data_IF_450981717466
#
_entry.id   IF_450981717466
#
_cell.length_a   1.000
_cell.length_b   1.000
_cell.length_c   1.000
_cell.angle_alpha   90.00
_cell.angle_beta   90.00
_cell.angle_gamma   90.00
#
_symmetry.space_group_name_H-M   'P 1'
#
loop_
_entity.id
_entity.type
_entity.pdbx_description
1 polymer ?
#
# COMPACT_ATOMS: atom_id res chain seq x y z
N UNK A 1 6.11 -29.47 -8.01
CA UNK A 1 6.28 -29.79 -9.55
C UNK A 1 4.68 -29.82 -10.07
N UNK A 2 4.09 -31.06 -10.79
CA UNK A 2 3.14 -31.52 -11.40
C UNK A 2 1.79 -30.68 -10.93
N UNK A 3 1.13 -30.69 -9.70
CA UNK A 3 0.11 -30.40 -9.39
C UNK A 3 0.37 -28.38 -9.50
N UNK A 4 1.61 -28.25 -9.08
CA UNK A 4 1.95 -26.22 -9.15
C UNK A 4 1.88 -25.84 -10.71
N UNK A 5 2.36 -26.83 -11.86
CA UNK A 5 2.50 -26.58 -13.36
C UNK A 5 0.61 -26.63 -13.70
N UNK A 6 -0.01 -27.85 -13.30
CA UNK A 6 -1.39 -28.00 -13.67
C UNK A 6 -2.34 -27.09 -13.37
N UNK A 7 -1.99 -26.43 -11.89
CA UNK A 7 -2.85 -25.57 -11.24
C UNK A 7 -2.73 -23.82 -12.05
N UNK A 8 -1.44 -23.47 -12.14
CA UNK A 8 -0.81 -22.47 -13.24
C UNK A 8 -1.20 -22.64 -14.40
N UNK A 9 -1.08 -23.41 -15.27
CA UNK A 9 -2.01 -23.68 -16.43
C UNK A 9 -3.74 -23.15 -16.73
N UNK A 10 -3.85 -23.97 -15.22
CA UNK A 10 -5.24 -23.64 -15.48
C UNK A 10 -5.86 -22.35 -14.90
N UNK A 11 -5.01 -21.19 -13.98
CA UNK A 11 -5.06 -19.86 -13.56
C UNK A 11 -4.89 -18.95 -14.52
N UNK A 12 -3.79 -19.04 -15.76
CA UNK A 12 -3.44 -18.47 -16.83
C UNK A 12 -4.34 -18.48 -17.72
N UNK A 13 -5.28 -19.60 -17.99
CA UNK A 13 -6.31 -20.00 -18.88
C UNK A 13 -7.42 -19.24 -18.71
N UNK A 14 -7.59 -19.14 -17.14
CA UNK A 14 -8.83 -18.52 -16.45
C UNK A 14 -8.68 -16.94 -16.72
N UNK A 15 -7.54 -16.71 -16.88
CA UNK A 15 -7.20 -15.24 -16.37
C UNK A 15 -7.44 -14.88 -18.27
N UNK A 16 -7.11 -15.44 -18.97
CA UNK A 16 -7.01 -15.49 -20.71
C UNK A 16 -8.74 -15.48 -20.83
N UNK A 17 -9.34 -16.18 -20.31
CA UNK A 17 -10.87 -16.21 -20.65
C UNK A 17 -11.89 -15.17 -20.13
N UNK A 18 -11.07 -14.33 -19.46
CA UNK A 18 -11.57 -13.28 -18.55
C UNK A 18 -10.63 -11.54 -19.25
N UNK A 19 -9.76 -11.80 -20.61
CA UNK A 19 -9.16 -10.43 -20.67
C UNK A 19 -8.17 -9.88 -19.55
N UNK A 20 -8.34 -10.60 -18.32
CA UNK A 20 -7.44 -9.88 -16.94
C UNK A 20 -6.22 -10.19 -16.99
N UNK A 21 -5.80 -9.15 -16.43
CA UNK A 21 -4.08 -9.05 -15.83
C UNK A 21 -3.91 -8.70 -14.53
N UNK A 22 -3.18 -9.76 -13.71
CA UNK A 22 -2.25 -9.56 -12.48
C UNK A 22 -1.75 -8.85 -12.19
N UNK A 23 -0.99 -8.13 -11.00
CA UNK A 23 0.16 -7.27 -11.13
C UNK A 23 1.29 -8.07 -11.62
N UNK A 24 1.53 -9.10 -11.19
CA UNK A 24 3.23 -9.45 -12.39
C UNK A 24 3.13 -9.00 -13.71
N UNK A 25 1.22 -9.76 -14.23
CA UNK A 25 1.39 -9.83 -15.53
C UNK A 25 1.49 -8.02 -16.24
N UNK A 26 1.09 -7.41 -15.51
CA UNK A 26 1.06 -5.95 -16.15
C UNK A 26 2.07 -5.80 -16.48
N UNK A 27 3.00 -5.95 -15.62
CA UNK A 27 4.81 -5.57 -15.93
C UNK A 27 5.33 -6.48 -16.76
N UNK A 28 4.76 -7.64 -16.92
CA UNK A 28 5.63 -9.33 -17.58
C UNK A 28 5.30 -9.07 -19.18
N UNK A 29 3.84 -8.73 -19.30
CA UNK A 29 3.14 -8.32 -20.93
C UNK A 29 3.41 -6.99 -21.45
N UNK A 30 3.56 -6.03 -20.78
CA UNK A 30 4.61 -5.10 -20.96
C UNK A 30 5.66 -5.18 -21.73
N UNK A 31 6.34 -5.86 -21.23
CA UNK A 31 7.53 -6.31 -21.29
C UNK A 31 7.93 -6.92 -22.72
N UNK A 32 7.26 -8.00 -22.77
CA UNK A 32 6.86 -8.75 -23.89
C UNK A 32 6.58 -7.83 -25.19
N UNK A 33 5.55 -7.03 -24.93
CA UNK A 33 5.27 -6.33 -25.77
C UNK A 33 6.17 -5.29 -26.37
N UNK A 34 6.75 -4.79 -25.63
CA UNK A 34 7.92 -3.70 -25.91
C UNK A 34 9.09 -4.82 -26.94
N UNK A 35 9.23 -5.60 -25.95
CA UNK A 35 10.27 -6.35 -26.79
C UNK A 35 10.20 -6.55 -28.38
N UNK A 36 8.60 -7.26 -28.47
CA UNK A 36 8.17 -7.56 -30.19
C UNK A 36 7.44 -5.98 -31.07
N UNK A 37 7.15 -4.95 -30.30
CA UNK A 37 6.74 -4.00 -31.01
C UNK A 37 7.62 -2.84 -30.70
N UNK A 38 9.18 -3.39 -31.90
CA UNK A 38 9.89 -1.70 -32.00
C UNK A 38 9.66 -0.50 -32.28
N UNK A 39 8.81 -0.66 -33.42
CA UNK A 39 8.57 0.90 -33.76
C UNK A 39 7.65 1.73 -31.77
N UNK A 40 7.11 0.98 -31.34
CA UNK A 40 6.25 1.42 -29.99
C UNK A 40 7.57 1.53 -29.52
N UNK A 41 8.37 1.11 -29.02
CA UNK A 41 9.64 1.16 -27.92
C UNK A 41 10.56 2.15 -28.73
N UNK A 42 10.57 3.21 -29.67
CA UNK A 42 11.02 3.81 -29.78
C UNK A 42 10.41 4.78 -29.92
N UNK A 43 9.07 5.05 -30.33
CA UNK A 43 8.33 5.80 -29.63
C UNK A 43 8.27 6.41 -28.43
N UNK A 44 8.47 5.33 -27.62
CA UNK A 44 8.12 5.67 -26.16
C UNK A 44 9.68 5.97 -25.88
N UNK A 45 10.76 6.20 -26.44
CA UNK A 45 11.91 6.32 -25.79
C UNK A 45 12.46 7.59 -26.39
N UNK A 46 11.74 8.08 -27.34
CA UNK A 46 11.46 9.30 -27.90
C UNK A 46 10.61 10.32 -27.21
N UNK A 47 9.53 9.78 -26.24
CA UNK A 47 8.37 10.55 -25.79
C UNK A 47 9.05 10.82 -24.44
N UNK A 48 10.12 10.12 -23.70
CA UNK A 48 10.82 10.08 -22.44
C UNK A 48 11.97 10.69 -22.59
N UNK A 49 12.36 12.50 -22.52
CA UNK A 49 13.17 12.53 -22.98
C UNK A 49 14.42 12.60 -21.05
N UNK A 50 13.32 12.49 -19.80
CA UNK A 50 14.27 12.00 -18.93
C UNK A 50 13.54 10.90 -18.06
N UNK A 51 13.92 9.98 -17.27
CA UNK A 51 13.79 8.54 -16.46
C UNK A 51 13.79 8.98 -15.40
N UNK A 52 13.02 9.08 -14.54
CA UNK A 52 13.66 9.47 -12.75
C UNK A 52 12.99 7.84 -12.11
N UNK A 53 13.78 7.06 -11.85
CA UNK A 53 13.27 5.87 -10.76
C UNK A 53 13.81 6.07 -9.17
N UNK A 54 12.80 6.40 -8.70
CA UNK A 54 13.04 6.59 -7.36
C UNK A 54 12.59 5.53 -6.44
N UNK A 55 12.82 5.23 -5.25
CA UNK A 55 13.28 3.87 -4.12
C UNK A 55 13.95 3.08 -5.23
N UNK A 56 14.64 2.99 -5.66
CA UNK A 56 15.70 1.82 -6.36
C UNK A 56 15.78 0.25 -5.80
N UNK A 57 15.85 0.38 -4.47
CA UNK A 57 16.40 -0.44 -3.51
C UNK A 57 15.15 -1.08 -3.46
N UNK A 58 13.76 -0.70 -4.09
CA UNK A 58 13.11 -2.27 -3.93
C UNK A 58 12.31 -2.45 -5.48
N UNK A 59 13.34 -2.47 -6.68
CA UNK A 59 13.54 -2.40 -7.77
C UNK A 59 13.68 -4.13 -7.77
N UNK A 60 12.73 -4.98 -8.52
CA UNK A 60 13.21 -6.28 -9.06
C UNK A 60 13.48 -6.00 -10.76
N UNK A 61 14.30 -7.53 -10.92
CA UNK A 61 15.20 -7.77 -12.52
C UNK A 61 13.99 -7.28 -13.43
N UNK A 62 12.50 -7.46 -13.82
CA UNK A 62 11.69 -7.45 -14.89
C UNK A 62 11.16 -5.65 -14.44
N UNK A 63 10.93 -5.10 -13.47
CA UNK A 63 10.97 -4.01 -13.71
C UNK A 63 12.40 -2.64 -13.85
N UNK A 64 13.51 -3.22 -13.76
CA UNK A 64 15.05 -3.14 -14.05
C UNK A 64 14.99 -3.05 -15.80
N UNK A 65 14.14 -4.46 -16.31
CA UNK A 65 13.90 -3.95 -17.90
C UNK A 65 13.21 -3.60 -18.01
N UNK A 66 12.49 -3.39 -17.83
CA UNK A 66 11.16 -2.64 -18.48
C UNK A 66 11.74 -0.92 -18.22
N UNK A 67 12.68 -0.52 -17.59
CA UNK A 67 13.24 1.08 -17.46
C UNK A 67 14.02 1.23 -18.40
N UNK A 68 14.89 -0.42 -18.80
CA UNK A 68 15.69 -0.59 -20.05
C UNK A 68 14.90 -0.51 -21.44
N UNK A 69 14.58 -1.10 -21.20
CA UNK A 69 13.56 -1.17 -22.80
C UNK A 69 12.67 0.48 -22.98
N UNK A 70 12.96 1.65 -21.83
CA UNK A 70 12.39 2.48 -22.28
C UNK A 70 13.02 3.74 -22.18
N UNK A 71 14.63 3.08 -21.63
CA UNK A 71 15.32 3.98 -21.93
C UNK A 71 16.77 4.01 -23.20
N UNK A 72 16.90 2.45 -23.12
CA UNK A 72 17.68 2.37 -24.27
C UNK A 72 19.05 1.92 -23.76
N UNK A 73 19.13 1.66 -22.38
CA UNK A 73 20.28 1.69 -21.45
C UNK A 73 21.43 0.40 -22.23
N UNK A 74 20.89 -0.13 -22.71
CA UNK A 74 21.37 -1.62 -23.44
C UNK A 74 22.04 -1.17 -24.96
N UNK A 75 21.37 -0.13 -25.58
CA UNK A 75 21.92 -0.07 -26.75
C UNK A 75 22.25 0.97 -27.30
N UNK A 76 22.60 1.48 -26.47
CA UNK A 76 23.28 2.87 -26.96
C UNK A 76 23.58 3.95 -25.91
N UNK A 77 22.36 4.28 -25.47
CA UNK A 77 21.82 5.81 -24.53
C UNK A 77 21.19 5.34 -23.49
N UNK A 78 22.26 5.76 -22.96
CA UNK A 78 21.42 5.72 -20.95
C UNK A 78 21.74 7.44 -20.51
N UNK A 79 21.46 8.42 -21.49
CA UNK A 79 22.06 9.61 -20.35
C UNK A 79 20.63 10.51 -19.97
N UNK A 80 19.67 10.05 -20.44
CA UNK A 80 18.54 10.41 -20.05
C UNK A 80 17.76 9.23 -18.20
N UNK A 81 18.73 8.34 -17.74
CA UNK A 81 18.02 8.05 -16.74
C UNK A 81 18.70 7.86 -15.52
N UNK A 82 17.55 8.57 -14.56
CA UNK A 82 18.42 8.79 -13.03
C UNK A 82 17.89 8.24 -11.67
N UNK A 83 17.94 7.42 -11.43
CA UNK A 83 18.50 6.06 -10.28
C UNK A 83 18.60 6.98 -8.80
N UNK A 84 17.83 6.67 -8.09
CA UNK A 84 17.87 7.15 -6.46
C UNK A 84 17.52 5.79 -5.86
N UNK A 85 18.41 5.54 -4.68
CA UNK A 85 17.54 4.73 -3.66
C UNK A 85 19.14 5.07 -2.39
N UNK A 86 18.50 4.01 -1.38
CA UNK A 86 19.51 3.57 -0.13
C UNK A 86 19.63 2.07 0.04
N UNK A 87 20.39 1.16 -0.29
CA UNK A 87 20.73 0.10 -0.33
C UNK A 87 19.66 -0.67 0.86
N UNK A 88 20.21 0.23 2.05
CA UNK A 88 20.20 0.19 3.65
C UNK A 88 18.30 0.08 3.77
N UNK A 89 17.83 0.65 3.03
CA UNK A 89 16.42 0.53 3.01
C UNK A 89 15.55 -0.16 1.66
N UNK A 90 16.09 -1.46 1.39
CA UNK A 90 15.98 -2.56 0.74
C UNK A 90 15.20 -3.28 1.74
N UNK A 91 13.76 -3.57 2.26
CA UNK A 91 13.03 -3.82 2.77
C UNK A 91 12.02 -4.92 2.21
N UNK A 92 12.11 -5.15 0.76
CA UNK A 92 10.56 -5.65 0.34
C UNK A 92 11.56 -7.20 -0.49
N UNK A 93 12.22 -7.72 -0.23
CA UNK A 93 13.25 -8.75 -0.34
C UNK A 93 11.86 -10.07 -0.75
N UNK A 94 10.80 -9.86 0.06
CA UNK A 94 10.24 -11.29 0.10
C UNK A 94 9.19 -10.67 -0.92
N UNK A 95 9.25 -9.86 -2.12
CA UNK A 95 8.57 -9.09 -3.27
C UNK A 95 9.70 -9.56 -4.36
N UNK A 96 10.23 -10.24 -4.38
CA UNK A 96 11.53 -10.63 -5.24
C UNK A 96 12.33 -9.08 -5.15
N UNK A 97 12.45 -8.13 -4.79
CA UNK A 97 13.31 -7.21 -4.49
C UNK A 97 14.99 -7.71 -4.02
N UNK A 98 16.11 -7.02 -5.06
CA UNK A 98 17.71 -7.81 -4.35
C UNK A 98 18.39 -6.79 -4.43
N UNK A 99 18.80 -6.32 -3.81
CA UNK A 99 19.79 -5.09 -3.45
C UNK A 99 21.43 -5.94 -4.45
N UNK A 100 21.22 -6.68 -5.00
CA UNK A 100 21.94 -7.01 -5.88
C UNK A 100 21.75 -6.11 -7.47
N UNK A 101 20.50 -6.24 -7.66
CA UNK A 101 19.97 -5.47 -8.74
C UNK A 101 20.55 -4.08 -8.75
N UNK A 102 20.21 -2.99 -7.87
CA UNK A 102 20.62 -1.75 -7.50
C UNK A 102 22.33 -1.61 -8.25
N UNK A 103 23.50 -2.88 -7.48
CA UNK A 103 24.52 -2.37 -7.89
C UNK A 103 24.77 -3.19 -9.30
N UNK A 104 24.04 -3.89 -9.75
CA UNK A 104 23.94 -4.28 -11.13
C UNK A 104 23.42 -2.86 -11.99
N UNK A 105 22.55 -2.32 -11.80
CA UNK A 105 22.08 -1.31 -12.30
C UNK A 105 23.13 0.08 -12.23
N UNK A 106 23.81 0.04 -11.47
CA UNK A 106 24.86 1.31 -11.16
C UNK A 106 26.02 0.65 -12.12
N UNK A 107 26.56 -0.53 -11.75
CA UNK A 107 27.60 -0.68 -13.25
C UNK A 107 27.15 -0.44 -14.70
N UNK A 108 25.86 -1.38 -14.82
CA UNK A 108 25.37 -0.94 -15.89
C UNK A 108 25.78 0.64 -16.42
N UNK A 109 25.55 1.38 -15.57
CA UNK A 109 24.98 2.65 -15.64
C UNK A 109 26.38 3.21 -15.93
N UNK A 110 27.69 2.97 -15.00
CA UNK A 110 28.69 3.44 -14.97
C UNK A 110 29.63 3.02 -16.65
N UNK A 111 29.11 1.70 -16.78
CA UNK A 111 29.98 1.35 -18.21
C UNK A 111 29.47 2.10 -19.22
N UNK A 112 28.20 2.12 -19.33
CA UNK A 112 27.71 3.51 -20.42
C UNK A 112 28.48 4.73 -20.55
N UNK A 113 28.21 5.47 -18.86
CA UNK A 113 28.94 6.39 -18.56
C UNK A 113 30.77 7.33 -19.48
N UNK A 114 31.51 5.52 -18.76
CA UNK A 114 33.03 5.72 -19.23
C UNK A 114 32.79 5.85 -20.66
N UNK A 115 31.89 4.77 -21.40
CA UNK A 115 31.79 4.67 -22.77
C UNK A 115 31.72 5.97 -23.89
N UNK A 116 30.97 6.38 -22.78
CA UNK A 116 30.30 7.86 -23.97
C UNK A 116 31.35 9.12 -22.99
N UNK A 117 32.53 8.88 -22.19
CA UNK A 117 32.89 10.20 -21.81
C UNK A 117 32.29 10.68 -20.76
N UNK A 118 31.26 10.22 -20.11
CA UNK A 118 30.21 11.20 -19.31
C UNK A 118 30.90 11.08 -17.78
N UNK A 119 31.77 10.15 -17.35
CA UNK A 119 31.85 10.17 -15.97
C UNK A 119 32.36 11.33 -14.86
N UNK A 120 32.06 12.21 -15.79
CA UNK A 120 32.56 13.48 -15.16
C UNK A 120 31.73 14.23 -14.47
N UNK A 121 31.41 14.27 -13.29
CA UNK A 121 30.81 15.65 -12.61
C UNK A 121 31.05 16.70 -12.16
N UNK A 122 30.64 17.71 -13.10
CA UNK A 122 30.77 18.86 -12.80
C UNK A 122 30.98 19.84 -10.96
N UNK A 123 31.89 19.91 -10.76
CA UNK A 123 31.91 21.10 -9.74
C UNK A 123 32.11 19.77 -8.22
N UNK A 124 32.40 18.66 -8.46
CA UNK A 124 31.95 17.63 -7.14
C UNK A 124 33.80 17.12 -7.82
N UNK A 125 34.11 16.58 -6.27
CA UNK A 125 35.82 15.20 -6.34
C UNK A 125 35.48 13.81 -6.63
N UNK A 126 34.02 13.85 -6.96
CA UNK A 126 33.70 12.18 -7.36
C UNK A 126 33.86 12.29 -8.64
N UNK A 127 34.56 10.80 -8.26
CA UNK A 127 35.11 10.01 -9.77
C UNK A 127 33.87 9.82 -11.30
N UNK A 128 32.86 9.76 -10.76
CA UNK A 128 31.50 9.36 -11.45
C UNK A 128 30.09 9.64 -10.68
N UNK A 129 29.23 10.32 -11.90
CA UNK A 129 27.40 9.95 -11.38
C UNK A 129 27.48 9.31 -10.37
N UNK A 130 27.65 8.00 -10.79
CA UNK A 130 27.29 7.00 -10.07
C UNK A 130 27.74 6.42 -9.22
N UNK A 131 28.68 7.18 -8.19
CA UNK A 131 29.07 6.94 -7.08
C UNK A 131 28.90 8.39 -6.10
N UNK A 132 28.13 9.08 -6.50
CA UNK A 132 27.35 10.40 -6.12
C UNK A 132 26.22 9.97 -5.04
N UNK A 133 27.26 10.35 -3.84
CA UNK A 133 26.70 9.92 -2.24
C UNK A 133 25.91 11.12 -1.57
N UNK A 134 24.68 10.79 -1.17
CA UNK A 134 23.79 12.12 -0.60
C UNK A 134 24.67 11.65 1.27
N UNK A 135 25.42 11.83 1.97
CA UNK A 135 25.35 12.34 3.11
C UNK A 135 24.68 13.05 4.65
N UNK A 136 24.39 14.53 3.74
CA UNK A 136 23.18 15.01 4.54
C UNK A 136 21.83 14.67 4.87
N UNK A 137 21.52 14.20 5.96
CA UNK A 137 20.71 14.25 6.32
C UNK A 137 19.94 15.25 6.76
N UNK A 138 18.67 16.23 6.41
CA UNK A 138 17.81 17.16 6.63
C UNK A 138 17.00 16.96 7.59
N UNK A 139 16.15 15.66 8.23
CA UNK A 139 14.91 15.27 8.64
C UNK A 139 15.18 15.33 10.00
N UNK A 140 16.60 14.68 10.79
CA UNK A 140 16.88 14.03 11.89
C UNK A 140 17.43 14.99 12.68
N UNK A 141 17.35 15.71 13.71
CA UNK A 141 18.37 15.98 14.73
C UNK A 141 19.55 15.27 15.31
N UNK A 142 20.36 16.13 15.39
CA UNK A 142 21.88 16.02 15.41
C UNK A 142 22.10 14.58 16.42
N UNK A 143 21.19 14.47 18.02
CA UNK A 143 21.21 13.24 19.36
C UNK A 143 20.74 12.82 18.39
N UNK A 144 19.29 12.45 17.71
CA UNK A 144 19.30 11.06 17.52
C UNK A 144 19.45 10.15 16.30
N UNK A 145 19.91 11.51 15.93
CA UNK A 145 21.07 10.77 14.32
C UNK A 145 22.44 10.28 14.58
N UNK A 146 23.05 10.67 15.55
CA UNK A 146 24.19 10.66 16.36
C UNK A 146 24.31 9.10 16.96
N UNK A 147 22.99 8.51 17.96
CA UNK A 147 22.83 7.54 18.34
C UNK A 147 22.43 6.37 17.34
N UNK A 148 21.33 6.75 16.09
CA UNK A 148 21.01 5.56 14.98
C UNK A 148 22.57 5.62 14.25
N UNK A 149 23.52 6.41 13.99
CA UNK A 149 24.74 6.12 13.61
C UNK A 149 25.72 5.13 14.24
N UNK A 150 25.85 5.58 15.23
CA UNK A 150 26.63 4.42 16.25
C UNK A 150 25.60 2.56 16.55
N UNK A 151 24.49 2.78 16.44
CA UNK A 151 23.95 1.40 16.65
C UNK A 151 23.85 0.66 14.98
N UNK A 152 23.83 1.58 13.93
CA UNK A 152 24.01 0.49 12.66
C UNK A 152 25.39 0.42 12.53
N UNK A 153 26.55 1.46 12.81
CA UNK A 153 27.70 0.64 12.90
C UNK A 153 28.07 -0.30 13.06
N UNK A 154 27.11 -0.59 14.31
CA UNK A 154 27.17 -2.26 14.85
C UNK A 154 26.53 -3.59 14.49
N UNK A 155 25.20 -3.19 14.06
CA UNK A 155 24.47 -3.81 13.55
C UNK A 155 24.11 -3.81 12.03
N UNK A 156 25.09 -3.36 11.45
CA UNK A 156 25.00 -3.97 10.42
C UNK A 156 26.82 -4.25 9.49
N UNK A 157 26.63 -5.52 10.09
CA UNK A 157 28.33 -6.22 9.88
C UNK A 157 27.44 -7.68 9.09
N UNK A 158 28.37 -7.43 7.61
CA UNK A 158 28.17 -8.89 6.66
C UNK A 158 27.77 -10.15 7.77
N UNK A 159 27.20 -11.53 7.75
CA UNK A 159 27.57 -12.31 8.62
C UNK A 159 28.35 -12.70 8.23
N UNK A 160 28.60 -13.06 6.96
CA UNK A 160 29.89 -14.02 6.33
C UNK A 160 30.20 -13.21 5.08
N UNK A 161 30.84 -13.61 4.34
CA UNK A 161 31.37 -13.44 2.73
C UNK A 161 30.28 -13.71 1.61
N UNK A 162 29.46 -14.63 2.05
CA UNK A 162 28.39 -15.14 0.78
C UNK A 162 27.13 -14.37 1.36
N UNK A 163 26.81 -13.75 2.38
CA UNK A 163 25.58 -12.92 2.85
C UNK A 163 26.14 -11.37 1.92
N UNK A 164 27.45 -10.78 2.18
CA UNK A 164 27.72 -9.71 2.07
C UNK A 164 27.61 -9.25 0.73
N UNK A 165 27.24 -9.93 -0.89
CA UNK A 165 26.80 -8.83 -1.81
C UNK A 165 25.03 -8.86 -1.76
N UNK A 166 24.58 -8.90 -0.36
CA UNK A 166 23.15 -8.95 -0.40
C UNK A 166 22.68 -7.73 1.44
N UNK A 167 23.84 -7.62 2.01
CA UNK A 167 23.86 -6.64 3.07
C UNK A 167 24.64 -5.60 2.77
N UNK A 168 23.55 -4.29 3.51
CA UNK A 168 24.33 -2.86 2.84
C UNK A 168 24.89 -2.54 3.66
N UNK A 169 26.18 -2.14 3.54
CA UNK A 169 27.32 -1.38 4.39
C UNK A 169 26.76 -0.02 5.42
N UNK A 170 27.20 -0.28 6.82
CA UNK A 170 26.62 0.84 7.43
C UNK A 170 27.29 2.28 6.66
N UNK A 171 26.24 3.51 6.30
CA UNK A 171 27.02 4.71 6.16
C UNK A 171 26.45 5.44 6.65
N UNK A 172 27.17 6.30 7.62
CA UNK A 172 27.32 7.67 8.62
C UNK A 172 26.37 8.81 7.88
N UNK A 173 25.23 9.23 8.07
CA UNK A 173 24.44 10.60 7.90
C UNK A 173 25.20 11.42 8.54
N UNK A 174 25.61 12.56 7.93
CA UNK A 174 25.22 14.18 9.02
C UNK A 174 24.46 15.27 9.21
N UNK A 175 23.94 15.80 10.38
CA UNK A 175 22.66 16.10 10.37
C UNK A 175 22.94 17.67 9.06
N UNK A 176 22.23 18.07 8.90
CA UNK A 176 22.29 18.97 7.93
C UNK A 176 21.18 19.79 8.07
N UNK A 177 20.41 20.35 8.94
CA UNK A 177 19.31 21.85 9.35
C UNK A 177 19.54 23.10 8.94
N UNK A 178 20.58 23.50 8.44
CA UNK A 178 21.05 24.31 8.24
C UNK A 178 19.67 25.64 8.31
N UNK A 179 18.51 25.24 8.13
CA UNK A 179 17.42 26.17 7.86
C UNK A 179 16.74 25.98 9.50
N UNK A 180 17.19 25.24 10.45
CA UNK A 180 16.78 25.14 11.95
C UNK A 180 17.08 25.75 12.49
N UNK A 181 16.80 27.18 13.12
CA UNK A 181 17.08 27.84 13.91
C UNK A 181 17.51 27.33 15.55
N UNK A 182 18.89 27.94 16.06
CA UNK A 182 19.42 27.07 17.13
C UNK A 182 18.39 27.37 18.19
N UNK A 183 17.25 26.92 18.53
CA UNK A 183 16.35 27.17 19.52
C UNK A 183 15.98 26.48 20.76
N UNK A 184 16.49 26.99 21.94
CA UNK A 184 16.44 26.62 23.15
C UNK A 184 14.49 25.85 23.32
N UNK A 185 15.05 24.65 23.30
CA UNK A 185 13.94 23.63 23.53
C UNK A 185 13.69 23.05 22.48
N UNK A 186 14.48 22.70 21.07
CA UNK A 186 14.38 22.63 19.94
C UNK A 186 15.50 20.86 19.74
N UNK A 187 14.74 19.97 20.86
CA UNK A 187 15.93 18.88 21.70
C UNK A 187 15.85 17.53 20.57
N UNK A 188 16.19 16.77 20.49
CA UNK A 188 15.82 15.57 20.07
C UNK A 188 16.47 14.25 21.08
N UNK A 189 15.29 13.60 21.59
CA UNK A 189 15.71 12.00 22.26
C UNK A 189 15.58 11.16 22.05
N UNK A 190 16.20 10.04 21.91
CA UNK A 190 15.53 8.74 21.95
C UNK A 190 15.59 7.74 23.18
N UNK A 191 14.14 7.25 23.46
CA UNK A 191 13.66 6.67 24.65
C UNK A 191 13.24 5.04 24.25
N UNK A 192 13.73 4.48 25.24
CA UNK A 192 13.48 3.20 25.44
C UNK A 192 12.40 2.42 26.62
N UNK A 193 11.14 2.50 25.90
CA UNK A 193 10.08 1.73 26.88
C UNK A 193 10.14 0.54 27.36
N UNK A 194 10.51 0.22 28.51
CA UNK A 194 10.77 -1.35 28.94
C UNK A 194 9.60 -1.76 29.77
N UNK A 195 8.81 -2.47 28.60
CA UNK A 195 7.48 -3.23 29.06
C UNK A 195 7.50 -4.65 29.15
N UNK A 196 7.42 -5.31 30.76
CA UNK A 196 7.52 -6.18 31.17
C UNK A 196 6.70 -7.42 30.86
N UNK A 197 7.32 -8.55 30.37
CA UNK A 197 6.74 -9.48 29.44
C UNK A 197 6.02 -10.44 30.53
N UNK A 198 6.76 -10.56 31.95
CA UNK A 198 6.41 -11.61 32.73
C UNK A 198 5.70 -11.00 34.08
N UNK A 199 5.21 -11.89 35.10
CA UNK A 199 4.72 -11.37 36.32
C UNK A 199 5.45 -11.38 37.34
N UNK A 200 6.55 -11.42 37.10
CA UNK A 200 7.92 -11.68 38.23
C UNK A 200 8.37 -9.85 38.29
N UNK A 201 8.61 -10.04 36.98
CA UNK A 201 9.34 -8.30 36.40
C UNK A 201 8.63 -7.33 36.44
N UNK A 202 7.06 -7.61 35.99
CA UNK A 202 6.23 -6.84 36.36
C UNK A 202 5.71 -6.22 37.37
N UNK A 203 5.68 -6.97 38.95
CA UNK A 203 5.11 -7.21 40.20
C UNK A 203 6.55 -6.41 40.99
N UNK A 204 8.05 -6.39 39.84
CA UNK A 204 9.12 -5.85 40.51
C UNK A 204 8.95 -4.51 39.97
N UNK A 205 8.58 -4.09 38.77
CA UNK A 205 8.58 -2.75 38.39
C UNK A 205 7.44 -1.96 39.02
N UNK A 206 6.61 -2.49 38.69
CA UNK A 206 5.17 -1.81 38.89
C UNK A 206 4.33 -2.09 40.43
N UNK A 207 4.45 -2.99 40.84
CA UNK A 207 3.93 -3.78 42.17
C UNK A 207 2.64 -4.67 41.68
N UNK A 208 2.34 -5.31 43.16
CA UNK A 208 1.60 -6.82 42.74
C UNK A 208 0.47 -6.82 42.61
N UNK A 209 -0.16 -5.33 42.60
CA UNK A 209 -1.61 -4.95 42.08
C UNK A 209 -1.70 -4.41 40.69
N UNK A 210 -0.71 -4.62 39.90
CA UNK A 210 -0.62 -4.48 38.47
C UNK A 210 -1.37 -5.28 37.59
N UNK A 211 -1.99 -4.80 36.52
CA UNK A 211 -2.84 -5.71 35.74
C UNK A 211 -2.24 -6.25 34.64
N UNK A 212 -1.28 -6.15 34.48
CA UNK A 212 0.20 -6.75 33.74
C UNK A 212 0.18 -8.25 33.76
N UNK A 213 0.10 -8.40 35.22
CA UNK A 213 0.73 -9.97 35.94
C UNK A 213 -0.33 -11.18 35.81
N UNK A 214 -1.18 -10.75 35.15
CA UNK A 214 -2.42 -11.93 35.08
C UNK A 214 -2.63 -12.84 33.56
N UNK A 215 -1.56 -12.98 33.01
CA UNK A 215 -1.71 -13.12 31.36
C UNK A 215 -0.94 -13.07 30.37
N UNK A 216 1.01 -12.59 31.19
CA UNK A 216 1.59 -12.65 29.83
C UNK A 216 1.89 -11.97 28.58
N UNK A 217 1.43 -13.22 27.58
CA UNK A 217 1.72 -12.52 26.10
C UNK A 217 0.62 -11.56 25.73
N UNK A 218 -1.00 -11.52 25.42
CA UNK A 218 -1.47 -11.23 25.09
C UNK A 218 -1.66 -9.84 26.32
N UNK A 219 -1.28 -9.76 27.49
CA UNK A 219 -1.82 -8.87 27.83
C UNK A 219 -0.36 -8.35 27.61
N UNK A 220 0.99 -8.48 27.65
CA UNK A 220 2.15 -8.02 27.37
C UNK A 220 2.06 -6.93 25.86
N UNK A 221 1.51 -7.33 24.77
CA UNK A 221 0.63 -6.83 23.85
C UNK A 221 -0.17 -5.10 24.02
N UNK A 222 -1.19 -5.69 25.37
CA UNK A 222 -2.23 -4.89 25.80
C UNK A 222 -1.14 -3.69 26.30
N UNK A 223 -0.72 -4.07 27.42
CA UNK A 223 0.25 -3.65 28.25
C UNK A 223 0.99 -2.48 27.51
N UNK A 224 2.00 -2.79 26.32
CA UNK A 224 2.64 -2.05 25.52
C UNK A 224 2.08 -0.88 24.79
N UNK A 225 0.82 -1.16 24.11
CA UNK A 225 -0.45 -0.56 24.04
C UNK A 225 -0.80 0.56 24.67
N UNK A 226 -1.04 -0.03 25.88
CA UNK A 226 -1.59 1.13 27.18
C UNK A 226 -0.07 1.83 27.51
N UNK A 227 1.07 1.32 27.69
CA UNK A 227 2.15 2.05 28.26
C UNK A 227 2.32 3.48 27.30
N UNK A 228 2.29 3.09 25.52
CA UNK A 228 2.66 4.28 24.42
C UNK A 228 1.61 5.12 24.90
N UNK A 229 0.23 4.68 24.65
CA UNK A 229 -0.71 5.48 25.07
C UNK A 229 -0.65 6.45 26.14
N UNK A 230 -0.52 6.45 27.19
CA UNK A 230 -0.09 6.74 28.58
C UNK A 230 1.15 7.61 28.19
N UNK A 231 2.07 7.22 27.46
CA UNK A 231 3.37 7.97 27.24
C UNK A 231 2.98 9.29 26.30
N UNK A 232 2.26 8.94 25.64
CA UNK A 232 1.84 9.93 24.59
C UNK A 232 0.67 10.93 25.35
N UNK A 233 0.25 11.12 26.13
CA UNK A 233 -0.72 11.39 26.98
C UNK A 233 -0.05 12.65 27.57
N UNK A 234 1.20 12.06 28.22
CA UNK A 234 2.11 12.77 29.11
C UNK A 234 3.39 13.60 28.53
N UNK A 235 3.54 13.38 27.03
CA UNK A 235 3.69 14.34 25.89
C UNK A 235 3.21 15.06 25.47
N UNK A 236 1.59 14.98 25.40
CA UNK A 236 0.80 15.96 25.01
C UNK A 236 0.56 17.06 26.19
N UNK A 237 0.65 16.53 26.97
CA UNK A 237 0.85 17.74 28.49
C UNK A 237 1.68 18.61 28.56
N UNK A 238 2.93 17.77 28.62
CA UNK A 238 4.14 18.75 27.98
C UNK A 238 4.56 19.01 26.26
N UNK A 239 4.01 19.60 25.68
CA UNK A 239 4.22 19.07 24.02
C UNK A 239 5.33 20.00 24.05
N UNK A 240 6.42 18.85 23.00
CA UNK A 240 7.59 19.08 22.43
C UNK A 240 7.59 20.28 21.53
N UNK A 241 8.50 21.20 21.66
CA UNK A 241 9.05 22.03 20.01
C UNK A 241 8.77 21.16 18.60
N UNK A 242 7.57 21.97 17.72
CA UNK A 242 8.13 21.56 16.71
C UNK A 242 7.97 22.33 15.42
N UNK A 243 9.13 22.20 14.61
CA UNK A 243 10.09 23.33 13.76
C UNK A 243 9.01 22.90 11.97
N UNK A 244 7.88 23.52 11.65
CA UNK A 244 7.44 23.81 10.32
C UNK A 244 8.53 23.86 9.20
N UNK A 245 9.16 22.82 8.82
CA UNK A 245 9.91 22.97 7.32
C UNK A 245 9.74 23.76 6.60
N UNK A 246 8.47 24.33 6.29
CA UNK A 246 8.31 24.99 5.13
C UNK A 246 8.08 26.58 5.55
N UNK A 247 7.41 26.52 6.78
CA UNK A 247 7.12 27.94 7.17
C UNK A 247 8.20 28.77 8.03
N UNK A 248 9.31 27.73 8.57
CA UNK A 248 9.89 28.01 9.89
C UNK A 248 9.82 28.45 11.07
N UNK A 249 8.38 28.05 11.28
CA UNK A 249 7.33 28.73 12.70
C UNK A 249 7.29 27.32 13.28
N UNK A 250 7.64 27.98 14.77
CA UNK A 250 7.59 27.25 15.89
C UNK A 250 6.47 26.77 16.51
N UNK A 251 6.00 25.40 16.94
CA UNK A 251 4.52 25.10 17.33
C UNK A 251 4.60 24.10 18.26
N UNK A 252 3.96 24.05 19.52
CA UNK A 252 3.77 22.43 20.16
C UNK A 252 3.56 21.61 19.09
N UNK A 253 3.72 20.49 19.94
CA UNK A 253 3.58 19.09 19.11
C UNK A 253 2.16 19.12 19.09
N UNK A 254 1.45 18.09 18.51
CA UNK A 254 0.29 17.86 17.95
C UNK A 254 0.09 16.47 17.70
N UNK A 255 -1.02 15.69 17.72
CA UNK A 255 -1.04 14.32 17.39
C UNK A 255 -0.95 13.89 16.03
N UNK A 256 -0.75 14.67 15.01
CA UNK A 256 -0.36 14.99 13.50
C UNK A 256 0.82 14.71 13.06
N UNK A 257 1.49 14.91 14.58
CA UNK A 257 3.16 14.98 14.20
C UNK A 257 3.76 13.70 14.50
N UNK A 258 2.59 12.93 15.14
CA UNK A 258 3.22 11.30 16.00
C UNK A 258 2.65 10.62 14.91
N UNK A 259 3.84 9.48 14.72
CA UNK A 259 3.98 8.45 13.69
C UNK A 259 3.77 7.08 14.65
N UNK A 260 3.02 5.99 14.87
CA UNK A 260 3.29 4.74 15.44
C UNK A 260 3.69 3.64 14.17
N UNK A 261 4.81 3.45 14.10
CA UNK A 261 5.37 2.19 13.04
C UNK A 261 5.34 0.68 13.71
N UNK A 262 4.31 -0.07 13.69
CA UNK A 262 4.42 -1.53 13.98
C UNK A 262 4.93 -2.49 12.93
N UNK A 263 5.81 -3.39 13.44
CA UNK A 263 6.17 -4.05 12.28
C UNK A 263 5.37 -5.36 11.33
N UNK A 264 4.44 -5.59 12.91
CA UNK A 264 3.28 -6.44 11.81
C UNK A 264 1.95 -5.68 12.30
N UNK A 265 0.35 -5.66 11.60
CA UNK A 265 -0.51 -5.15 12.25
C UNK A 265 -1.35 -5.91 12.57
N UNK A 266 -1.25 -7.35 12.79
CA UNK A 266 -2.04 -8.63 14.22
C UNK A 266 -2.72 -7.99 15.36
N UNK A 267 -1.99 -6.85 15.40
CA UNK A 267 -2.35 -6.77 16.85
C UNK A 267 -2.74 -4.74 16.92
N UNK A 268 -3.04 -4.51 15.44
CA UNK A 268 -2.92 -2.95 15.41
C UNK A 268 -4.53 -2.74 16.39
N UNK A 269 -5.66 -3.70 16.10
CA UNK A 269 -6.70 -3.39 17.22
C UNK A 269 -6.43 -2.94 18.67
N UNK A 270 -5.69 -3.44 19.28
CA UNK A 270 -4.75 -3.39 20.66
C UNK A 270 -4.65 -2.07 20.76
N UNK A 271 -3.36 -1.25 19.72
CA UNK A 271 -3.01 0.34 19.61
C UNK A 271 -4.16 1.13 19.57
N UNK A 272 -5.44 0.75 18.56
CA UNK A 272 -6.22 1.85 18.40
C UNK A 272 -7.20 1.75 19.87
N UNK A 273 -8.02 0.44 20.14
CA UNK A 273 -8.48 0.40 22.04
C UNK A 273 -7.84 1.64 22.94
N UNK A 274 -6.40 1.38 22.91
CA UNK A 274 -5.20 2.47 23.89
C UNK A 274 -5.57 3.89 23.52
N UNK A 275 -5.22 3.96 21.93
CA UNK A 275 -5.81 5.15 22.10
C UNK A 275 -7.04 6.07 22.43
N UNK A 276 -7.76 5.19 21.85
CA UNK A 276 -9.43 5.82 22.67
C UNK A 276 -9.54 6.18 23.86
N UNK A 277 -8.97 4.94 24.74
CA UNK A 277 -9.20 5.21 26.08
C UNK A 277 -8.75 5.97 26.73
N UNK A 278 -7.76 6.99 25.97
CA UNK A 278 -6.78 8.14 26.47
C UNK A 278 -7.10 8.89 25.52
N UNK A 279 -8.06 9.09 24.67
CA UNK A 279 -8.85 10.28 23.84
C UNK A 279 -7.85 11.08 23.26
N UNK A 280 -6.42 10.28 22.37
CA UNK A 280 -5.95 10.73 21.39
C UNK A 280 -6.22 9.82 20.06
N UNK A 281 -6.12 11.39 19.40
CA UNK A 281 -6.74 11.22 17.81
C UNK A 281 -5.87 10.31 17.17
N UNK A 282 -6.44 9.65 16.08
CA UNK A 282 -5.20 8.57 15.36
C UNK A 282 -5.97 8.70 14.05
N UNK A 283 -5.31 8.14 13.52
CA UNK A 283 -5.90 7.82 11.10
C UNK A 283 -4.56 6.35 11.44
N UNK A 284 -5.00 5.70 10.74
CA UNK A 284 -4.78 4.26 10.46
C UNK A 284 -4.22 4.58 9.10
N UNK A 285 -3.35 4.94 8.24
CA UNK A 285 -2.67 4.59 6.92
C UNK A 285 -2.83 3.47 6.07
N UNK A 286 -3.47 3.17 4.94
CA UNK A 286 -3.58 2.18 4.29
C UNK A 286 -4.59 1.22 5.10
N UNK A 287 -5.76 1.74 5.95
CA UNK A 287 -6.45 0.69 6.41
C UNK A 287 -7.04 -0.62 5.90
N UNK A 288 -6.55 -1.29 6.55
CA UNK A 288 -7.51 -2.79 6.46
C UNK A 288 -9.00 -2.85 6.70
N UNK A 289 -9.54 -2.99 5.13
CA UNK A 289 -11.23 -2.94 5.61
C UNK A 289 -11.85 -2.22 4.39
N UNK A 290 -11.38 -1.28 4.19
CA UNK A 290 -12.44 0.00 3.02
C UNK A 290 -13.11 -0.65 2.10
N UNK A 291 -11.96 -1.77 1.34
CA UNK A 291 -12.06 -2.49 0.17
C UNK A 291 -12.46 -3.99 0.86
N UNK A 292 -12.75 -4.60 1.77
CA UNK A 292 -12.78 -5.58 2.17
C UNK A 292 -14.37 -5.48 2.88
N UNK A 293 -14.72 -4.32 3.02
CA UNK A 293 -16.35 -4.13 3.46
C UNK A 293 -17.24 -4.60 2.62
N UNK A 294 -18.42 -5.60 3.24
CA UNK A 294 -19.40 -5.95 1.97
C UNK A 294 -19.91 -5.38 1.26
N UNK A 295 -19.70 -3.54 1.97
CA UNK A 295 -20.67 -2.65 1.07
C UNK A 295 -19.64 -2.11 -0.20
N UNK A 296 -18.45 -1.90 -0.35
CA UNK A 296 -17.46 -1.80 -1.21
C UNK A 296 -17.18 -2.84 -1.97
N UNK A 297 -17.12 -3.59 -1.38
CA UNK A 297 -17.68 -5.01 -2.49
C UNK A 297 -17.97 -5.31 -3.67
N UNK A 298 -19.57 -5.36 -2.53
CA UNK A 298 -20.86 -5.29 -3.61
C UNK A 298 -20.46 -4.42 -4.93
N UNK A 299 -20.36 -3.00 -4.67
CA UNK A 299 -20.38 -1.82 -5.47
C UNK A 299 -19.44 -2.03 -6.42
N UNK A 300 -17.77 -2.36 -5.90
CA UNK A 300 -17.29 -2.99 -7.03
C UNK A 300 -17.15 -3.97 -7.70
N UNK A 301 -17.83 -4.89 -7.11
CA UNK A 301 -18.46 -6.32 -8.36
C UNK A 301 -19.25 -5.61 -9.26
N UNK A 302 -20.59 -4.69 -9.22
CA UNK A 302 -20.83 -3.78 -9.91
C UNK A 302 -20.34 -3.29 -10.90
N UNK A 303 -19.81 -2.54 -11.27
CA UNK A 303 -19.04 -1.63 -11.29
C UNK A 303 -18.03 -2.38 -12.52
N UNK A 304 -17.57 -3.43 -12.54
CA UNK A 304 -16.91 -4.79 -12.16
C UNK A 304 -17.97 -5.26 -13.97
N UNK A 305 -19.30 -5.64 -13.60
CA UNK A 305 -19.99 -6.37 -14.51
C UNK A 305 -20.50 -5.55 -15.25
N UNK A 306 -20.65 -4.09 -14.93
CA UNK A 306 -21.16 -2.68 -15.88
C UNK A 306 -19.99 -2.93 -17.05
N UNK A 307 -18.75 -2.87 -16.85
CA UNK A 307 -18.00 -3.04 -17.53
C UNK A 307 -17.95 -4.20 -18.50
N UNK A 308 -18.27 -5.57 -17.92
CA UNK A 308 -17.79 -6.43 -18.40
C UNK A 308 -18.91 -7.47 -17.66
N UNK A 309 -20.09 -7.82 -18.27
CA UNK A 309 -20.90 -8.90 -18.46
C UNK A 309 -20.83 -9.48 -18.14
N UNK A 310 -19.47 -10.63 -18.61
CA UNK A 310 -18.91 -12.24 -18.40
C UNK A 310 -18.25 -11.79 -17.12
N UNK A 311 -18.09 -10.95 -16.50
CA UNK A 311 -17.57 -11.34 -15.25
C UNK A 311 -18.54 -12.55 -14.24
N UNK A 312 -18.26 -13.77 -14.53
CA UNK A 312 -19.86 -14.35 -13.59
C UNK A 312 -18.99 -14.08 -12.29
N UNK A 313 -18.23 -13.97 -12.04
CA UNK A 313 -17.78 -13.89 -10.23
C UNK A 313 -17.99 -13.03 -9.42
N UNK A 314 -17.75 -11.95 -10.12
CA UNK A 314 -18.59 -9.81 -10.09
C UNK A 314 -19.76 -10.50 -10.35
N UNK A 315 -20.79 -10.64 -11.10
CA UNK A 315 -21.97 -11.10 -11.24
C UNK A 315 -22.57 -11.68 -9.90
N UNK A 316 -22.05 -12.60 -9.96
CA UNK A 316 -22.68 -13.68 -8.68
C UNK A 316 -22.45 -12.95 -7.80
N UNK A 317 -21.25 -12.53 -7.28
CA UNK A 317 -21.36 -11.39 -5.80
C UNK A 317 -22.17 -10.46 -6.03
N UNK A 318 -22.66 -9.43 -6.79
CA UNK A 318 -23.67 -8.85 -7.13
C UNK A 318 -25.29 -8.96 -6.38
N UNK A 319 -24.87 -10.36 -7.54
CA UNK A 319 -26.89 -11.38 -7.14
C UNK A 319 -26.11 -11.43 -5.67
N UNK A 320 -26.17 -11.55 -5.09
CA UNK A 320 -25.73 -12.31 -3.30
C UNK A 320 -26.30 -10.95 -2.85
N UNK A 321 -25.44 -9.54 -3.05
CA UNK A 321 -25.12 -8.80 -2.03
C UNK A 321 -26.88 -7.90 -1.75
N UNK A 322 -26.64 -6.96 -0.76
CA UNK A 322 -27.75 -6.48 -0.60
C UNK A 322 -28.28 -5.81 -1.56
N UNK A 323 -27.81 -5.25 -2.82
CA UNK A 323 -28.17 -4.77 -4.19
C UNK A 323 -29.65 -5.72 -4.76
N UNK A 324 -29.37 -7.28 -4.77
CA UNK A 324 -30.45 -8.01 -5.12
C UNK A 324 -31.10 -9.07 -3.95
N UNK A 325 -30.33 -9.71 -3.14
CA UNK A 325 -30.56 -10.53 -1.77
C UNK A 325 -30.99 -12.09 -2.16
N UNK A 326 -30.26 -12.28 -3.43
CA UNK A 326 -30.83 -13.82 -4.27
C UNK A 326 -30.14 -14.72 -3.42
N UNK A 327 -30.57 -15.78 -3.06
CA UNK A 327 -30.39 -17.21 -2.25
C UNK A 327 -29.70 -18.09 -3.84
N UNK A 328 -28.05 -19.09 -3.07
CA UNK A 328 -27.90 -19.99 -3.87
C UNK A 328 -29.04 -20.66 -4.59
N UNK A 329 -30.21 -20.67 -3.77
CA UNK A 329 -30.56 -22.05 -4.01
C UNK A 329 -31.73 -21.32 -5.24
N UNK A 330 -31.86 -20.30 -5.38
CA UNK A 330 -32.49 -19.25 -6.69
C UNK A 330 -31.68 -19.26 -7.94
N UNK A 331 -30.10 -18.98 -7.63
CA UNK A 331 -29.05 -18.83 -8.25
C UNK A 331 -28.39 -20.55 -9.12
N UNK A 332 -28.47 -21.04 -8.43
CA UNK A 332 -27.64 -22.50 -8.54
C UNK A 332 -28.29 -22.89 -10.22
N UNK A 333 -30.00 -23.34 -9.67
CA UNK A 333 -30.42 -23.36 -10.95
C UNK A 333 -30.84 -23.43 -12.51
N UNK A 334 -30.25 -21.55 -12.43
CA UNK A 334 -30.35 -20.85 -13.35
C UNK A 334 -28.67 -20.98 -14.01
N UNK A 335 -27.99 -20.77 -13.27
CA UNK A 335 -26.15 -21.40 -13.92
C UNK A 335 -25.62 -22.25 -14.47
N UNK A 336 -26.41 -23.85 -14.08
CA UNK A 336 -26.22 -24.88 -14.20
C UNK A 336 -26.59 -25.01 -15.60
N UNK A 337 -28.39 -24.13 -15.88
CA UNK A 337 -28.76 -24.74 -17.49
C UNK A 337 -28.03 -23.08 -18.53
N UNK A 338 -26.90 -22.29 -18.20
CA UNK A 338 -26.64 -21.60 -18.98
C UNK A 338 -24.76 -21.84 -19.20
N UNK A 339 -24.14 -21.02 -20.11
CA UNK A 339 -22.63 -21.14 -20.24
C UNK A 339 -22.20 -19.70 -19.73
N UNK A 340 -23.41 -18.50 -19.61
CA UNK A 340 -22.27 -17.67 -17.82
C UNK A 340 -24.06 -17.44 -17.56
N UNK A 341 -23.44 -16.67 -16.06
CA UNK A 341 -24.59 -16.17 -15.38
C UNK A 341 -25.35 -15.01 -16.10
N UNK A 342 -24.47 -14.20 -16.99
CA UNK A 342 -25.44 -13.15 -17.92
C UNK A 342 -26.41 -13.73 -19.03
N UNK A 343 -25.93 -14.81 -19.46
CA UNK A 343 -26.91 -15.53 -20.33
C UNK A 343 -28.35 -16.06 -19.98
N UNK A 344 -27.66 -16.72 -18.15
CA UNK A 344 -28.55 -16.98 -17.29
C UNK A 344 -30.06 -16.37 -17.09
N UNK A 345 -29.32 -14.62 -16.83
CA UNK A 345 -30.53 -13.64 -16.07
C UNK A 345 -31.09 -13.40 -17.75
N UNK A 346 -30.43 -13.48 -18.78
CA UNK A 346 -31.05 -12.98 -19.95
C UNK A 346 -32.71 -13.77 -20.83
N UNK A 347 -32.19 -15.29 -20.09
CA UNK A 347 -33.40 -15.97 -20.93
C UNK A 347 -34.02 -16.83 -19.48
N UNK A 348 -34.48 -16.35 -18.11
CA UNK A 348 -34.72 -16.99 -17.38
C UNK A 348 -36.01 -16.63 -17.59
N UNK A 349 -37.14 -17.92 -16.79
CA UNK A 349 -38.73 -17.18 -16.36
C UNK A 349 -38.73 -17.20 -14.93
N UNK A 350 -37.49 -16.97 -13.94
CA UNK A 350 -37.91 -16.15 -13.01
C UNK A 350 -37.79 -14.97 -13.29
N UNK A 351 -39.16 -14.29 -12.32
CA UNK A 351 -39.15 -12.85 -12.41
C UNK A 351 -38.57 -11.98 -11.81
N UNK A 352 -37.81 -12.29 -10.94
CA UNK A 352 -36.75 -11.63 -9.94
C UNK A 352 -35.51 -11.62 -11.10
N UNK A 353 -35.08 -12.73 -11.38
CA UNK A 353 -34.00 -13.13 -12.35
C UNK A 353 -34.02 -11.99 -13.19
N UNK A 354 -35.11 -11.87 -14.01
CA UNK A 354 -35.54 -11.13 -15.26
C UNK A 354 -35.12 -9.37 -14.68
N UNK A 355 -35.78 -9.33 -13.79
CA UNK A 355 -36.11 -7.81 -13.22
C UNK A 355 -34.13 -7.79 -13.14
N UNK A 356 -33.28 -8.58 -12.57
CA UNK A 356 -32.45 -8.02 -12.23
C UNK A 356 -31.89 -7.85 -13.70
N UNK A 357 -31.66 -8.60 -14.52
CA UNK A 357 -31.13 -8.32 -15.65
C UNK A 357 -31.72 -7.01 -16.94
N UNK A 358 -32.68 -6.49 -16.22
CA UNK A 358 -33.41 -5.60 -16.94
C UNK A 358 -32.25 -4.28 -16.60
N UNK A 359 -32.85 -4.20 -14.59
CA UNK A 359 -32.16 -3.07 -14.14
C UNK A 359 -30.30 -3.15 -14.46
N UNK A 360 -29.29 -4.13 -14.56
CA UNK A 360 -28.12 -4.61 -14.95
C UNK A 360 -28.02 -3.61 -16.51
N UNK A 361 -28.89 -4.08 -17.51
CA UNK A 361 -28.76 -3.84 -18.44
C UNK A 361 -29.31 -2.41 -18.98
N UNK A 362 -30.17 -1.61 -18.07
CA UNK A 362 -30.14 -0.44 -18.16
C UNK A 362 -29.03 0.21 -17.57
N UNK A 363 -28.62 -0.10 -16.02
CA UNK A 363 -26.80 0.53 -15.57
C UNK A 363 -26.28 0.30 -16.91
N UNK A 364 -25.80 -0.12 -17.93
CA UNK A 364 -24.86 -1.00 -18.45
C UNK A 364 -25.08 0.51 -19.39
N UNK A 365 -26.17 0.86 -19.94
CA UNK A 365 -26.37 1.75 -20.88
C UNK A 365 -26.43 3.22 -20.17
N UNK A 366 -27.02 3.68 -19.45
CA UNK A 366 -26.09 4.69 -18.72
C UNK A 366 -24.89 5.17 -18.31
N UNK A 367 -24.34 3.79 -18.06
CA UNK A 367 -23.02 4.29 -17.87
C UNK A 367 -22.11 4.39 -19.28
N UNK A 368 -22.61 3.99 -20.10
CA UNK A 368 -22.00 4.07 -21.68
C UNK A 368 -21.21 2.51 -21.67
N UNK A 369 -21.02 1.64 -20.74
CA UNK A 369 -21.31 0.28 -21.23
C UNK A 369 -21.68 -0.53 -22.20
N UNK A 370 -22.53 -0.16 -22.67
CA UNK A 370 -23.93 -0.69 -23.32
C UNK A 370 -23.89 0.45 -24.51
N UNK A 371 -24.44 0.24 -25.71
CA UNK A 371 -25.06 1.14 -26.59
C UNK A 371 -25.69 2.05 -25.59
N UNK A 372 -25.73 3.14 -26.22
CA UNK A 372 -26.28 4.25 -25.51
C UNK A 372 -27.87 4.70 -25.88
N UNK A 373 -28.60 4.48 -24.82
CA UNK A 373 -30.28 4.67 -25.01
C UNK A 373 -30.80 6.34 -25.43
N UNK A 374 -32.08 6.77 -25.35
CA UNK A 374 -32.56 8.04 -25.23
C UNK A 374 -32.16 8.95 -23.86
N UNK A 375 -31.59 8.04 -23.08
CA UNK A 375 -31.56 8.86 -21.78
C UNK A 375 -30.02 9.68 -22.02
N UNK A 376 -29.11 9.22 -23.24
CA UNK A 376 -27.37 9.51 -22.68
C UNK A 376 -26.87 8.61 -22.05
N UNK A 377 -25.49 8.90 -22.01
CA UNK A 377 -24.96 8.46 -20.83
C UNK A 377 -24.56 9.67 -19.97
N UNK A 378 -24.64 8.86 -18.20
CA UNK A 378 -24.52 9.70 -17.32
C UNK A 378 -22.96 9.29 -16.78
N UNK A 379 -22.91 10.60 -15.56
CA UNK A 379 -21.55 10.22 -15.10
C UNK A 379 -21.56 9.15 -13.99
N UNK A 380 -20.51 8.83 -13.61
CA UNK A 380 -20.21 7.50 -13.25
C UNK A 380 -21.28 7.62 -11.63
N UNK A 381 -20.69 8.84 -10.78
CA UNK A 381 -21.31 9.34 -9.55
C UNK A 381 -23.57 8.85 -9.88
N UNK A 382 -23.75 9.11 -10.70
CA UNK A 382 -25.36 9.04 -10.92
C UNK A 382 -25.96 8.20 -11.02
N UNK A 383 -25.25 7.06 -11.74
CA UNK A 383 -25.19 5.46 -12.15
C UNK A 383 -25.15 5.05 -10.96
N UNK A 384 -24.35 5.57 -9.89
CA UNK A 384 -24.20 5.19 -8.29
C UNK A 384 -25.44 5.32 -7.78
N UNK A 385 -25.91 6.76 -7.92
CA UNK A 385 -27.02 7.07 -6.78
C UNK A 385 -27.77 6.59 -7.58
N UNK A 386 -28.47 6.29 -8.91
CA UNK A 386 -29.38 5.50 -9.14
C UNK A 386 -29.62 4.08 -9.08
N UNK A 387 -28.22 3.26 -9.17
CA UNK A 387 -28.19 1.91 -8.31
C UNK A 387 -28.61 1.82 -7.14
N UNK A 388 -28.32 2.79 -6.09
CA UNK A 388 -28.58 2.86 -4.52
C UNK A 388 -30.19 2.98 -4.18
N UNK A 389 -30.85 4.35 -5.28
CA UNK A 389 -32.41 4.37 -5.56
C UNK A 389 -33.28 3.36 -6.00
N UNK A 390 -33.13 2.84 -6.91
CA UNK A 390 -33.23 1.75 -7.88
C UNK A 390 -33.45 0.23 -6.99
N UNK A 391 -32.68 0.24 -6.17
CA UNK A 391 -32.29 -1.40 -4.96
C UNK A 391 -32.73 -1.05 -3.97
N UNK A 392 -32.72 0.59 -3.46
CA UNK A 392 -33.14 0.75 -2.31
C UNK A 392 -32.04 -0.10 -1.06
N UNK A 393 -30.63 0.10 -1.79
CA UNK A 393 -30.06 -0.17 -0.95
C UNK A 393 -28.91 0.14 0.06
N UNK A 394 -29.53 1.17 0.52
CA UNK A 394 -29.26 2.14 2.16
C UNK A 394 -30.38 1.44 3.01
N UNK A 395 -31.10 1.23 2.87
CA UNK A 395 -32.18 0.63 3.21
C UNK A 395 -32.22 -0.94 3.50
N UNK A 396 -31.93 -1.42 2.98
CA UNK A 396 -31.70 -3.20 2.75
C UNK A 396 -30.01 -3.13 4.04
N UNK A 397 -28.92 -2.26 3.84
CA UNK A 397 -27.76 -2.21 4.72
C UNK A 397 -28.25 -1.80 6.09
N UNK A 398 -29.24 -1.06 6.01
CA UNK A 398 -29.09 -0.30 7.54
C UNK A 398 -30.46 -1.15 8.42
N UNK A 399 -30.81 -2.06 7.41
CA UNK A 399 -32.05 -2.93 8.40
C UNK A 399 -31.27 -4.47 8.28
N UNK A 400 -30.10 -4.88 8.11
CA UNK A 400 -29.06 -5.55 8.65
C UNK A 400 -28.06 -5.36 9.79
N UNK A 401 -28.00 -3.92 10.30
CA UNK A 401 -27.44 -3.37 10.93
C UNK A 401 -28.09 -3.69 12.25
N UNK A 402 -29.05 -4.15 12.74
CA UNK A 402 -29.57 -4.29 13.74
C UNK A 402 -29.17 -5.70 14.81
N UNK A 403 -28.48 -5.76 15.42
CA UNK A 403 -28.24 -5.81 16.72
C UNK A 403 -26.67 -5.75 17.21
N UNK A 404 -26.99 -4.42 17.91
CA UNK A 404 -25.83 -4.31 18.94
C UNK A 404 -26.26 -2.55 19.57
N UNK A 405 -26.52 -2.92 20.82
CA UNK A 405 -25.95 -1.61 21.63
C UNK A 405 -27.58 -0.57 21.54
N UNK A 406 -28.65 -0.74 22.56
CA UNK A 406 -29.17 0.75 22.82
C UNK A 406 -28.92 2.14 23.37
N UNK A 407 -28.78 2.95 22.72
CA UNK A 407 -28.45 3.93 22.77
C UNK A 407 -29.79 4.74 23.03
N UNK A 408 -30.13 5.24 23.70
CA UNK A 408 -31.73 5.54 24.63
C UNK A 408 -30.67 7.68 24.62
N UNK A 409 -31.86 7.93 23.56
CA UNK A 409 -31.84 9.58 22.82
C UNK A 409 -32.72 9.74 25.17
N UNK A 410 -31.21 10.72 25.60
CA UNK A 410 -31.95 11.53 26.50
C UNK A 410 -32.14 13.30 26.17
N UNK A 411 -33.49 12.96 25.81
CA UNK A 411 -33.49 14.51 26.08
C UNK A 411 -33.86 15.16 27.46
N UNK A 412 -32.86 16.35 27.45
CA UNK A 412 -32.28 17.17 28.22
C UNK A 412 -33.34 18.34 27.72
N UNK A 413 -34.29 19.16 29.18
CA UNK A 413 -35.16 20.18 29.04
C UNK A 413 -35.06 21.40 28.46
#
# INVERSE_FOLDING_TARGET
>A
MRVFDGVLERYEAGKDRRDALDFPDVIGTTISFLRENEEVRRRLQDKFEAVMVDEFQDTDDRQWELVKLLTGVDEETATNVFLVGDEKQSIYAFRGADVTTFGAARDELQSVNSRLGLDEVPDSDVESPTSLELSGNFRTLEDPLTFLNELFNQLFQPEDDEHAPFEAPPQPLTARRDRIEDVDGLDGSIEYLVVPDDPETAATLFGDDHPVAEGALDHTIEAEAQALAARLTTLFDDPPLVQDTDTGEHRSATPDDVAILLRRRTHLDRYQRALEEYDIPYTVIGGVGFYDTPEVQALTNLLRVLGDPTDDISLYGVLRSPLFGFTDDRLAPAVASADSIWTALETSDDPQLTDAFELLSSWRTLSGCAEPGEEGVLSWNRVLTRVIDDTGYLTSVSADERPAGSCERREVP
#
